data_IF_977091499487
#
_entry.id   IF_977091499487
#
_cell.length_a   1.000
_cell.length_b   1.000
_cell.length_c   1.000
_cell.angle_alpha   90.00
_cell.angle_beta   90.00
_cell.angle_gamma   90.00
#
_symmetry.space_group_name_H-M   'P 1'
#
loop_
_entity.id
_entity.type
_entity.pdbx_description
1 polymer ?
#
# COMPACT_ATOMS: atom_id res chain seq x y z
N UNK A 1 -42.52 36.98 -3.20
CA UNK A 1 -42.75 36.20 -1.96
C UNK A 1 -42.90 34.80 -1.68
N UNK A 2 -41.70 33.40 -1.78
CA UNK A 2 -40.81 33.76 -0.86
C UNK A 2 -39.25 33.04 -1.31
N UNK A 3 -38.19 33.27 -1.41
CA UNK A 3 -37.03 33.55 -0.52
C UNK A 3 -36.04 32.04 -0.48
N UNK A 4 -35.02 32.45 -1.11
CA UNK A 4 -33.97 31.97 -1.56
C UNK A 4 -32.83 31.38 -0.19
N UNK A 5 -33.00 30.19 -0.02
CA UNK A 5 -31.58 29.70 0.74
C UNK A 5 -30.51 28.68 0.13
N UNK A 6 -29.46 29.29 0.01
CA UNK A 6 -28.30 28.60 -0.24
C UNK A 6 -27.92 28.76 1.20
N UNK A 7 -27.43 26.81 1.88
CA UNK A 7 -26.44 26.62 2.78
C UNK A 7 -25.41 26.77 2.52
N UNK A 8 -24.10 27.73 2.50
CA UNK A 8 -22.84 27.48 2.39
C UNK A 8 -22.51 26.31 3.48
N UNK A 9 -21.76 25.36 2.95
CA UNK A 9 -20.91 24.20 4.42
C UNK A 9 -19.67 25.02 4.25
N UNK A 10 -19.33 25.14 5.41
CA UNK A 10 -17.92 25.91 5.67
C UNK A 10 -16.90 24.30 5.32
N UNK A 11 -15.99 24.55 4.94
CA UNK A 11 -14.78 23.11 5.34
C UNK A 11 -14.86 23.83 6.75
N UNK A 12 -13.98 23.39 7.63
CA UNK A 12 -13.55 23.22 8.20
C UNK A 12 -12.46 22.47 8.62
N UNK A 13 -11.26 23.36 8.06
CA UNK A 13 -9.77 22.08 8.00
C UNK A 13 -10.04 21.75 9.25
N UNK A 14 -10.17 20.52 10.30
CA UNK A 14 -9.86 20.19 11.46
C UNK A 14 -8.50 19.22 11.29
N UNK A 15 -7.31 20.25 11.42
CA UNK A 15 -5.98 19.88 11.73
C UNK A 15 -6.16 18.78 13.29
N UNK A 16 -6.07 17.60 13.16
CA UNK A 16 -5.43 16.92 14.43
C UNK A 16 -4.74 15.73 14.38
N UNK A 17 -3.28 15.92 13.98
CA UNK A 17 -2.42 16.08 15.41
C UNK A 17 -2.46 13.95 15.87
N UNK A 18 -0.96 13.59 14.87
CA UNK A 18 -0.61 12.62 15.79
C UNK A 18 -0.31 12.93 17.61
N UNK A 19 -0.16 11.99 18.26
CA UNK A 19 1.09 11.80 19.54
C UNK A 19 0.21 10.44 20.28
N UNK A 20 0.13 9.20 20.59
CA UNK A 20 -0.26 8.49 21.52
C UNK A 20 1.07 8.04 22.32
N UNK A 21 2.15 9.09 23.07
CA UNK A 21 3.27 8.50 23.57
C UNK A 21 2.26 7.55 25.10
N UNK A 22 3.30 6.22 25.18
CA UNK A 22 3.45 5.43 26.40
C UNK A 22 2.47 6.71 27.93
N UNK A 23 1.39 6.18 28.44
CA UNK A 23 1.06 6.39 29.81
C UNK A 23 1.04 5.49 30.52
N UNK A 24 1.53 4.47 30.87
CA UNK A 24 1.36 3.37 31.87
C UNK A 24 0.97 4.36 33.59
N UNK A 25 0.12 4.60 33.88
CA UNK A 25 -0.17 4.77 35.37
C UNK A 25 0.62 4.39 36.72
N UNK A 26 1.04 5.26 37.62
CA UNK A 26 1.47 5.06 38.48
C UNK A 26 0.52 5.29 39.51
N UNK A 27 0.75 4.33 40.16
CA UNK A 27 0.46 3.95 41.81
C UNK A 27 0.89 2.56 42.56
N UNK A 28 1.71 2.16 43.21
CA UNK A 28 2.49 3.24 44.33
C UNK A 28 3.47 2.70 45.24
N UNK A 29 4.42 3.11 45.81
CA UNK A 29 5.64 2.94 46.27
C UNK A 29 5.52 1.60 47.33
N UNK A 30 6.43 1.24 48.20
CA UNK A 30 7.16 1.16 49.02
C UNK A 30 8.90 0.65 48.79
N UNK A 31 9.53 1.57 49.92
CA UNK A 31 10.93 1.82 50.47
C UNK A 31 12.06 0.52 49.43
N UNK A 32 12.86 1.22 49.31
CA UNK A 32 14.37 0.66 49.14
C UNK A 32 14.93 -0.37 50.01
N UNK A 33 16.52 -0.98 49.72
CA UNK A 33 17.79 -0.21 49.60
C UNK A 33 18.71 -0.75 48.52
N UNK A 34 19.40 -0.05 48.05
CA UNK A 34 21.03 -0.17 47.78
C UNK A 34 21.22 -1.64 46.54
N UNK A 35 21.67 -1.01 45.78
CA UNK A 35 22.62 -1.33 44.16
C UNK A 35 22.72 -0.61 43.10
N UNK A 36 23.90 -0.48 42.83
CA UNK A 36 24.33 0.44 41.92
C UNK A 36 23.96 -0.01 40.32
N UNK A 37 24.69 0.82 39.38
CA UNK A 37 23.97 0.35 38.19
C UNK A 37 24.71 0.06 37.34
N UNK A 38 23.88 -0.92 36.59
CA UNK A 38 24.34 -1.59 35.21
C UNK A 38 23.78 -1.28 34.71
N UNK A 39 24.46 -0.19 33.68
CA UNK A 39 24.17 0.26 32.73
C UNK A 39 23.94 -0.41 31.24
N UNK A 40 22.96 -1.29 31.31
CA UNK A 40 22.31 -1.67 29.65
C UNK A 40 22.16 -0.85 28.77
N UNK A 41 22.93 -0.85 27.97
CA UNK A 41 22.73 -0.04 26.65
C UNK A 41 21.39 -0.14 25.97
N UNK A 42 20.64 1.36 26.19
CA UNK A 42 19.32 1.40 25.50
C UNK A 42 20.28 1.11 23.75
N UNK A 43 19.20 0.10 23.21
CA UNK A 43 19.35 0.13 21.57
C UNK A 43 18.39 0.71 21.34
N UNK A 44 18.96 2.30 20.90
CA UNK A 44 18.33 3.43 20.46
C UNK A 44 17.69 2.29 18.88
N UNK A 45 16.63 2.30 18.17
CA UNK A 45 16.48 2.07 17.03
C UNK A 45 16.69 3.16 16.41
N UNK A 46 17.55 3.33 15.91
CA UNK A 46 18.28 4.19 14.55
C UNK A 46 17.03 4.04 13.41
N UNK A 47 15.66 4.93 13.32
CA UNK A 47 15.02 4.72 12.01
C UNK A 47 16.08 5.24 10.92
N UNK A 48 16.90 4.25 9.90
CA UNK A 48 16.95 4.60 9.05
C UNK A 48 16.12 5.69 7.85
N UNK A 49 17.04 6.76 7.61
CA UNK A 49 16.64 7.31 6.62
C UNK A 49 16.68 6.50 5.18
N UNK A 50 15.66 6.51 4.58
CA UNK A 50 15.55 5.91 3.73
C UNK A 50 14.60 4.77 2.94
N UNK A 51 14.08 4.17 4.46
CA UNK A 51 13.16 2.94 4.48
C UNK A 51 11.87 3.95 3.98
N UNK A 52 10.82 3.83 3.06
CA UNK A 52 10.01 4.25 1.69
C UNK A 52 8.48 2.70 2.70
N UNK A 53 8.18 3.15 4.13
CA UNK A 53 6.98 2.47 4.12
C UNK A 53 5.54 2.63 3.84
N UNK A 54 5.69 1.84 2.55
CA UNK A 54 4.09 1.71 2.16
C UNK A 54 3.32 1.07 3.24
N UNK A 55 3.50 1.18 4.30
CA UNK A 55 2.58 0.86 5.02
C UNK A 55 1.01 0.87 4.80
N UNK A 56 0.34 0.12 4.59
CA UNK A 56 -1.18 -0.29 4.17
C UNK A 56 -2.24 0.26 4.88
N UNK A 57 -2.13 2.35 4.33
CA UNK A 57 -2.97 2.48 5.10
C UNK A 57 -3.98 3.85 4.26
N UNK A 58 -3.39 3.09 3.01
CA UNK A 58 -4.41 4.00 1.82
C UNK A 58 -5.92 3.84 1.88
N UNK A 59 -6.97 4.20 2.60
CA UNK A 59 -7.89 4.06 2.07
C UNK A 59 -9.30 3.31 2.61
N UNK A 60 -9.58 3.01 4.00
CA UNK A 60 -10.42 2.09 4.46
C UNK A 60 -11.07 3.30 5.37
N UNK A 61 -11.98 3.90 5.27
CA UNK A 61 -12.51 4.67 6.11
C UNK A 61 -14.11 4.73 5.70
N UNK A 62 -15.17 3.58 6.40
CA UNK A 62 -16.48 2.59 6.31
C UNK A 62 -17.42 3.63 6.13
N UNK A 63 -18.54 3.24 5.33
CA UNK A 63 -19.81 3.22 4.90
C UNK A 63 -20.61 1.83 4.86
N UNK A 64 -21.82 1.61 5.54
CA UNK A 64 -22.19 0.37 5.89
C UNK A 64 -23.10 -0.52 4.18
N UNK A 65 -22.94 -1.59 3.96
CA UNK A 65 -23.59 -2.78 2.92
C UNK A 65 -23.61 -4.04 3.09
N UNK A 66 -24.28 -4.54 3.35
CA UNK A 66 -24.43 -5.98 3.38
C UNK A 66 -24.08 -6.95 2.36
N UNK A 67 -23.30 -8.16 2.97
CA UNK A 67 -22.88 -9.32 2.25
C UNK A 67 -23.63 -9.87 0.98
N UNK A 68 -23.47 -10.10 -0.28
CA UNK A 68 -23.43 -11.36 -0.76
C UNK A 68 -22.69 -11.72 -1.41
N UNK A 69 -22.76 -13.46 -1.44
CA UNK A 69 -21.70 -14.58 -1.50
C UNK A 69 -22.39 -14.92 -3.64
N UNK A 70 -21.30 -15.04 -3.96
CA UNK A 70 -21.07 -15.68 -5.33
C UNK A 70 -19.89 -16.78 -5.68
N UNK A 71 -20.37 -17.53 -5.89
CA UNK A 71 -19.01 -18.38 -6.78
C UNK A 71 -18.98 -18.08 -8.16
N UNK A 72 -17.63 -18.56 -9.04
CA UNK A 72 -17.09 -19.24 -9.67
C UNK A 72 -15.68 -18.80 -10.52
N UNK A 73 -14.79 -19.76 -10.77
CA UNK A 73 -13.76 -19.83 -11.00
C UNK A 73 -13.06 -19.16 -12.82
N UNK A 74 -12.35 -18.76 -13.04
CA UNK A 74 -11.51 -19.26 -13.86
C UNK A 74 -10.09 -18.10 -13.84
N UNK A 75 -8.80 -18.87 -14.32
CA UNK A 75 -7.47 -18.54 -13.79
C UNK A 75 -6.81 -17.71 -15.07
N UNK A 76 -6.37 -16.60 -13.93
CA UNK A 76 -4.83 -16.14 -14.68
C UNK A 76 -4.37 -15.40 -14.16
N UNK A 77 -4.29 -15.66 -12.19
CA UNK A 77 -3.87 -14.95 -11.14
C UNK A 77 -3.36 -16.61 -10.31
N UNK A 78 -2.37 -16.40 -9.74
CA UNK A 78 -1.78 -17.18 -8.58
C UNK A 78 -2.39 -16.72 -7.54
N UNK A 79 -3.81 -17.23 -7.23
CA UNK A 79 -4.41 -16.72 -6.25
C UNK A 79 -3.68 -16.84 -4.64
N UNK A 80 -3.02 -15.95 -3.95
CA UNK A 80 -2.45 -15.51 -3.51
C UNK A 80 -3.05 -16.34 -1.94
N UNK A 81 -2.26 -17.41 -1.10
CA UNK A 81 -2.73 -18.38 -0.30
C UNK A 81 -3.35 -17.35 0.80
N UNK A 82 -4.35 -17.99 1.67
CA UNK A 82 -5.13 -17.42 2.22
C UNK A 82 -4.65 -17.95 3.98
N UNK A 83 -3.47 -18.90 4.04
CA UNK A 83 -2.85 -19.38 5.22
C UNK A 83 -1.90 -18.50 5.43
N UNK A 84 -2.09 -18.11 6.93
CA UNK A 84 -1.15 -17.37 7.41
C UNK A 84 0.42 -17.16 7.03
N UNK A 85 1.47 -16.75 6.73
CA UNK A 85 2.71 -16.82 6.38
C UNK A 85 3.63 -16.10 7.08
N UNK A 86 4.65 -16.73 8.30
CA UNK A 86 5.50 -15.72 8.85
C UNK A 86 6.63 -15.26 8.47
N UNK A 87 6.91 -13.73 8.71
CA UNK A 87 7.29 -12.48 8.02
C UNK A 87 8.91 -13.30 8.30
N UNK A 88 8.91 -13.98 9.55
CA UNK A 88 10.71 -14.49 9.71
C UNK A 88 11.00 -15.59 8.44
N UNK A 89 9.69 -16.13 7.95
CA UNK A 89 10.57 -16.90 6.77
C UNK A 89 10.66 -16.54 5.35
N UNK A 90 10.47 -15.06 5.52
CA UNK A 90 10.55 -14.53 3.73
C UNK A 90 12.28 -14.68 3.54
N UNK A 91 12.63 -15.27 2.28
CA UNK A 91 13.87 -14.66 2.13
C UNK A 91 14.10 -13.58 1.13
N UNK A 92 15.65 -13.29 0.84
CA UNK A 92 16.25 -12.03 0.39
C UNK A 92 15.34 -12.26 -1.15
N UNK A 93 15.80 -13.27 -2.21
CA UNK A 93 15.22 -13.94 -3.15
C UNK A 93 13.92 -14.15 -2.94
N UNK A 94 12.96 -13.82 -4.07
CA UNK A 94 11.65 -14.51 -4.72
C UNK A 94 11.82 -15.59 -4.11
N UNK A 95 10.95 -16.21 -3.51
CA UNK A 95 10.26 -17.13 -3.56
C UNK A 95 9.58 -18.30 -5.10
N UNK A 96 8.70 -16.75 -5.25
CA UNK A 96 8.15 -17.43 -6.69
C UNK A 96 9.01 -16.48 -7.71
N UNK A 97 8.65 -17.97 -8.89
CA UNK A 97 9.06 -17.56 -10.45
C UNK A 97 8.27 -16.29 -10.80
N UNK A 98 9.27 -15.25 -11.68
CA UNK A 98 8.55 -14.40 -12.84
C UNK A 98 7.24 -15.24 -13.10
N UNK A 99 5.82 -13.87 -13.03
CA UNK A 99 4.53 -14.31 -13.05
C UNK A 99 4.37 -13.64 -14.57
N UNK A 100 5.19 -13.32 -15.19
CA UNK A 100 5.66 -13.06 -16.41
C UNK A 100 4.86 -11.90 -16.79
N UNK A 101 4.41 -10.85 -15.81
CA UNK A 101 3.50 -9.74 -16.57
C UNK A 101 3.85 -8.68 -17.08
N UNK A 102 2.95 -8.18 -17.87
CA UNK A 102 3.44 -7.19 -19.26
C UNK A 102 2.82 -6.18 -18.76
N UNK A 103 3.80 -4.88 -19.44
CA UNK A 103 3.51 -3.82 -19.76
C UNK A 103 2.57 -4.06 -20.70
N UNK A 104 1.05 -2.83 -20.60
CA UNK A 104 -0.05 -3.31 -20.90
C UNK A 104 -0.34 -1.41 -21.90
N UNK A 105 -0.82 -1.46 -22.83
CA UNK A 105 -1.34 -0.37 -23.74
C UNK A 105 -2.57 0.04 -23.78
N UNK A 106 -3.35 0.62 -23.14
CA UNK A 106 -4.39 1.76 -23.03
C UNK A 106 -4.60 2.86 -23.46
N UNK A 107 -5.89 3.21 -23.81
CA UNK A 107 -6.27 4.60 -23.94
C UNK A 107 -6.89 5.70 -22.91
N UNK A 108 -6.21 6.78 -22.74
CA UNK A 108 -6.48 7.65 -21.60
C UNK A 108 -5.57 8.93 -21.32
N UNK A 109 -5.84 9.74 -20.42
CA UNK A 109 -4.52 10.73 -19.94
C UNK A 109 -3.62 10.06 -19.49
N UNK A 110 -2.33 10.63 -20.01
CA UNK A 110 -0.70 10.18 -19.20
C UNK A 110 -0.83 11.31 -18.14
N UNK A 111 -0.56 10.29 -17.24
CA UNK A 111 -0.03 11.01 -15.43
C UNK A 111 1.38 11.17 -15.37
N UNK A 112 1.97 11.52 -15.13
CA UNK A 112 3.50 11.39 -14.94
C UNK A 112 3.65 12.22 -13.82
N UNK A 113 4.45 11.43 -13.27
CA UNK A 113 5.30 11.62 -11.92
C UNK A 113 6.98 11.02 -11.46
N UNK A 114 7.57 12.17 -11.44
CA UNK A 114 9.22 11.76 -11.24
C UNK A 114 9.61 11.30 -12.31
N UNK A 115 9.49 10.82 -14.01
CA UNK A 115 9.69 10.34 -14.95
C UNK A 115 8.69 8.72 -15.13
N UNK A 116 7.95 8.44 -14.15
CA UNK A 116 7.26 7.38 -14.14
C UNK A 116 6.49 7.89 -15.13
N UNK A 117 5.39 7.45 -16.07
CA UNK A 117 3.72 7.70 -17.12
C UNK A 117 3.07 6.75 -16.75
N UNK A 118 1.77 6.97 -15.60
CA UNK A 118 0.75 5.77 -15.83
C UNK A 118 -0.33 6.30 -17.08
N UNK A 119 -1.15 5.47 -17.51
CA UNK A 119 -2.16 6.00 -18.89
C UNK A 119 -3.70 5.93 -17.22
N UNK A 120 -4.98 7.21 -17.18
CA UNK A 120 -5.75 6.60 -16.58
C UNK A 120 -6.99 7.24 -17.37
N UNK A 121 -7.45 6.00 -17.32
CA UNK A 121 -8.68 5.79 -18.42
C UNK A 121 -9.80 7.01 -18.18
N UNK A 122 -10.53 7.11 -19.37
CA UNK A 122 -11.76 7.98 -19.24
C UNK A 122 -12.86 7.60 -18.01
N UNK A 123 -13.31 8.43 -17.18
CA UNK A 123 -14.14 8.35 -16.05
C UNK A 123 -13.20 8.92 -14.84
N UNK A 124 -11.90 8.61 -14.72
CA UNK A 124 -11.06 8.49 -13.29
C UNK A 124 -10.62 9.75 -13.07
N UNK A 125 -10.65 9.55 -11.96
CA UNK A 125 -10.21 11.85 -11.00
C UNK A 125 -8.17 11.27 -10.42
N UNK A 126 -7.51 11.98 -11.03
CA UNK A 126 -6.06 12.26 -10.15
C UNK A 126 -6.04 13.25 -9.68
N UNK A 127 -5.64 12.48 -8.55
CA UNK A 127 -4.91 13.64 -7.13
C UNK A 127 -3.81 13.83 -6.94
N UNK A 128 -3.37 14.56 -6.39
CA UNK A 128 -1.79 14.73 -6.07
C UNK A 128 -1.97 15.00 -4.37
N UNK A 129 -1.16 14.46 -3.46
CA UNK A 129 -0.85 14.79 -2.16
C UNK A 129 0.28 14.09 -1.60
N UNK A 130 0.55 14.01 -0.32
CA UNK A 130 1.09 13.46 0.74
C UNK A 130 0.78 12.29 1.41
N UNK A 131 1.37 11.33 0.87
CA UNK A 131 1.29 9.81 1.75
C UNK A 131 1.15 10.02 3.01
N UNK A 132 0.80 9.13 4.25
CA UNK A 132 1.35 9.18 5.71
C UNK A 132 2.87 9.08 5.66
N UNK A 133 3.33 8.81 5.05
CA UNK A 133 5.27 8.87 5.55
C UNK A 133 5.54 10.03 4.88
N UNK A 134 4.96 11.40 4.67
CA UNK A 134 5.39 12.51 3.49
C UNK A 134 5.92 12.59 2.39
N UNK A 135 5.79 11.08 1.77
CA UNK A 135 6.10 11.62 0.15
C UNK A 135 5.07 12.04 -0.65
N UNK A 136 5.56 12.51 -1.56
CA UNK A 136 4.80 12.87 -2.49
C UNK A 136 3.97 11.25 -3.22
N UNK A 137 2.54 11.88 -3.40
CA UNK A 137 1.95 10.36 -4.13
C UNK A 137 0.94 10.69 -5.20
N UNK A 138 1.11 10.34 -6.03
CA UNK A 138 -0.35 11.18 -7.06
C UNK A 138 -1.31 9.59 -6.56
N UNK A 139 -2.36 9.41 -7.10
CA UNK A 139 -4.21 9.03 -6.64
C UNK A 139 -4.33 8.85 -7.81
N UNK A 140 -4.86 7.60 -8.56
CA UNK A 140 -5.92 7.45 -9.94
C UNK A 140 -6.89 7.13 -9.06
N UNK A 141 -8.12 7.58 -8.83
CA UNK A 141 -9.46 7.27 -8.44
C UNK A 141 -10.12 6.92 -9.30
N UNK A 142 -11.13 5.88 -9.41
CA UNK A 142 -12.53 4.93 -9.96
C UNK A 142 -13.75 5.42 -9.28
N UNK A 143 -14.30 6.54 -10.02
CA UNK A 143 -15.36 6.73 -9.08
C UNK A 143 -16.54 6.14 -9.53
N UNK A 144 -16.37 5.54 -11.12
CA UNK A 144 -17.47 4.73 -11.31
C UNK A 144 -17.51 2.94 -10.87
N UNK A 145 -16.08 2.66 -10.49
CA UNK A 145 -16.18 1.17 -9.72
C UNK A 145 -16.41 1.40 -8.42
N UNK A 146 -17.83 0.53 -8.33
CA UNK A 146 -18.57 0.12 -6.93
C UNK A 146 -17.51 -0.54 -6.16
N UNK A 147 -16.78 -0.41 -4.97
CA UNK A 147 -15.92 -1.34 -4.23
C UNK A 147 -15.88 -1.01 -2.95
N UNK A 148 -15.75 -1.88 -1.84
CA UNK A 148 -15.19 -1.31 -0.26
C UNK A 148 -13.72 -2.10 0.25
N UNK A 149 -12.48 -1.70 -0.06
CA UNK A 149 -12.34 -0.33 -0.16
C UNK A 149 -12.31 0.02 -1.82
N UNK A 150 -12.77 1.45 -1.74
CA UNK A 150 -12.71 2.20 -3.63
C UNK A 150 -11.68 1.71 -3.77
N UNK A 151 -12.13 1.55 -5.65
CA UNK A 151 -10.32 0.79 -6.42
C UNK A 151 -9.60 2.32 -6.67
N UNK A 152 -8.39 2.27 -6.44
CA UNK A 152 -7.19 3.17 -6.52
C UNK A 152 -5.87 2.88 -6.94
N UNK A 153 -5.18 3.64 -7.55
CA UNK A 153 -4.15 3.15 -8.41
C UNK A 153 -3.41 4.59 -7.45
N UNK A 154 -2.13 4.44 -6.45
CA UNK A 154 -0.91 5.34 -6.09
C UNK A 154 0.29 4.94 -6.96
N UNK A 155 1.02 6.32 -7.05
CA UNK A 155 2.17 6.44 -7.38
C UNK A 155 3.32 7.03 -6.49
N UNK A 156 4.67 6.37 -6.07
CA UNK A 156 5.40 6.81 -5.57
C UNK A 156 6.50 6.93 -6.21
N UNK A 157 7.63 7.92 -5.64
CA UNK A 157 8.78 7.99 -5.99
C UNK A 157 9.63 8.14 -4.86
N UNK A 158 10.64 7.69 -4.75
CA UNK A 158 11.73 7.70 -3.65
C UNK A 158 13.38 7.70 -4.36
N UNK A 159 13.70 9.03 -4.40
CA UNK A 159 14.83 9.07 -4.65
C UNK A 159 16.29 8.10 -4.44
N UNK A 160 15.91 7.89 -2.98
CA UNK A 160 17.07 6.99 -2.75
C UNK A 160 16.68 5.80 -1.73
N UNK A 161 17.02 4.71 -2.15
CA UNK A 161 16.41 3.43 -0.65
C UNK A 161 17.21 3.18 0.40
N UNK A 162 18.65 3.87 0.12
CA UNK A 162 19.56 3.51 1.08
C UNK A 162 20.21 2.12 1.45
N UNK A 163 19.71 1.26 0.44
CA UNK A 163 19.48 -0.41 -0.24
C UNK A 163 18.91 -0.70 -1.31
N UNK A 164 19.60 -1.73 -2.03
CA UNK A 164 19.17 -2.25 -3.23
C UNK A 164 17.21 -2.43 -3.08
N UNK A 165 16.91 -2.87 -4.53
CA UNK A 165 15.77 -2.80 -4.46
C UNK A 165 15.27 -4.05 -4.28
N UNK A 166 16.19 -5.01 -4.12
CA UNK A 166 16.05 -6.19 -3.78
C UNK A 166 15.56 -6.00 -2.76
N UNK A 167 16.85 -5.75 -2.04
CA UNK A 167 16.49 -5.59 -0.11
C UNK A 167 15.41 -4.76 0.01
N UNK A 168 15.09 -4.17 -0.47
CA UNK A 168 13.41 -3.03 -0.01
C UNK A 168 12.46 -3.69 -0.44
N UNK A 169 12.42 -4.46 -1.78
CA UNK A 169 11.27 -4.88 -1.61
C UNK A 169 10.95 -6.75 -1.14
N UNK A 170 12.16 -6.97 -0.59
CA UNK A 170 11.62 -8.33 0.75
C UNK A 170 11.91 -7.57 1.88
N UNK A 171 12.16 -6.24 2.21
CA UNK A 171 11.76 -5.78 3.82
C UNK A 171 10.24 -5.01 3.98
N UNK A 172 9.46 -4.99 2.31
CA UNK A 172 8.27 -4.33 1.79
C UNK A 172 7.18 -5.63 2.26
N UNK A 173 7.90 -6.91 1.73
CA UNK A 173 7.16 -8.09 2.09
C UNK A 173 6.96 -8.52 3.46
N UNK A 174 8.38 -8.92 4.25
CA UNK A 174 8.27 -8.49 5.85
C UNK A 174 7.15 -7.54 6.60
N UNK A 175 7.45 -6.55 5.99
CA UNK A 175 6.30 -5.55 6.77
C UNK A 175 5.15 -5.54 6.81
N UNK A 176 4.49 -5.75 5.57
CA UNK A 176 3.28 -6.26 5.01
C UNK A 176 2.67 -7.25 5.82
N UNK A 177 3.28 -8.49 5.89
CA UNK A 177 3.22 -9.63 6.87
C UNK A 177 2.70 -9.55 8.47
N UNK A 178 4.26 -8.85 8.38
CA UNK A 178 4.27 -7.81 9.86
C UNK A 178 3.01 -7.20 10.78
N UNK A 179 2.39 -6.38 9.78
CA UNK A 179 1.28 -5.31 10.64
C UNK A 179 0.42 -5.97 11.42
N UNK A 180 -0.37 -7.30 11.57
CA UNK A 180 -0.63 -7.81 12.55
C UNK A 180 -1.48 -9.27 11.84
N UNK A 181 -0.67 -10.36 12.54
CA UNK A 181 -1.29 -11.71 12.22
C UNK A 181 -2.70 -11.86 11.53
N UNK A 182 -2.64 -11.95 10.67
CA UNK A 182 -4.16 -12.21 9.94
C UNK A 182 -4.52 -11.54 9.22
N UNK A 183 -3.98 -9.79 8.92
CA UNK A 183 -4.29 -8.47 8.22
C UNK A 183 -4.02 -9.02 6.85
N UNK A 184 -3.05 -9.46 6.67
CA UNK A 184 -1.69 -9.88 5.26
C UNK A 184 -1.73 -11.09 5.65
N UNK A 185 -2.79 -12.09 5.48
CA UNK A 185 -2.15 -13.41 5.93
C UNK A 185 -0.97 -13.79 4.55
N UNK A 186 -0.94 -13.61 3.47
CA UNK A 186 0.05 -14.03 2.89
C UNK A 186 0.34 -12.51 1.88
N UNK A 187 1.83 -12.82 1.44
CA UNK A 187 2.43 -11.39 0.23
C UNK A 187 2.80 -12.69 -0.73
N UNK A 188 2.83 -12.42 -1.91
CA UNK A 188 3.47 -13.14 -2.81
C UNK A 188 4.39 -12.09 -3.41
N UNK A 189 5.62 -12.26 -3.65
CA UNK A 189 6.73 -11.45 -4.22
C UNK A 189 7.24 -12.46 -5.77
N UNK A 190 7.88 -12.03 -6.71
CA UNK A 190 7.88 -11.98 -7.58
C UNK A 190 9.13 -11.27 -8.42
N UNK A 191 10.29 -11.78 -8.97
CA UNK A 191 10.54 -10.77 -9.69
C UNK A 191 10.61 -11.08 -11.13
N UNK A 192 10.38 -9.71 -12.11
CA UNK A 192 9.80 -9.53 -12.75
C UNK A 192 10.75 -8.35 -14.16
N UNK A 193 10.54 -8.96 -15.45
CA UNK A 193 11.18 -7.99 -16.43
C UNK A 193 10.31 -7.01 -16.85
N UNK A 194 10.68 -5.58 -16.65
CA UNK A 194 9.99 -4.70 -17.02
C UNK A 194 10.80 -3.65 -18.19
N UNK A 195 10.11 -3.12 -18.75
CA UNK A 195 11.15 -2.05 -19.90
C UNK A 195 11.23 -1.49 -19.25
N UNK A 196 12.36 -0.44 -19.94
CA UNK A 196 13.23 0.57 -19.42
C UNK A 196 14.19 0.59 -18.00
N UNK A 197 14.03 -0.39 -17.59
CA UNK A 197 15.11 -0.83 -15.85
C UNK A 197 15.46 -2.26 -16.19
N UNK A 198 16.49 -2.42 -15.43
CA UNK A 198 17.06 -3.63 -15.38
C UNK A 198 16.77 -4.63 -13.67
N UNK A 199 15.71 -3.77 -13.13
CA UNK A 199 15.11 -4.27 -12.15
C UNK A 199 13.74 -4.13 -11.71
N UNK A 200 12.93 -5.23 -11.49
CA UNK A 200 11.42 -4.57 -11.15
C UNK A 200 11.09 -6.34 -10.47
N UNK A 201 10.36 -5.71 -9.37
CA UNK A 201 9.63 -6.76 -8.11
C UNK A 201 7.88 -6.49 -8.65
N UNK A 202 6.94 -7.56 -8.57
CA UNK A 202 5.55 -7.58 -8.58
C UNK A 202 5.17 -7.85 -7.18
N UNK A 203 4.18 -7.14 -6.53
CA UNK A 203 3.77 -8.01 -5.34
C UNK A 203 2.43 -8.08 -5.00
N UNK A 204 1.98 -8.82 -4.65
CA UNK A 204 0.20 -9.26 -4.46
C UNK A 204 -0.11 -9.81 -3.38
N UNK A 205 -0.89 -9.09 -2.51
CA UNK A 205 -1.93 -9.83 -1.09
C UNK A 205 -2.99 -9.45 -1.18
N UNK A 206 -3.77 -9.92 -0.13
CA UNK A 206 -5.22 -9.76 0.13
C UNK A 206 -5.23 -9.39 1.65
N UNK A 207 -5.92 -7.98 1.88
CA UNK A 207 -6.09 -7.41 2.76
C UNK A 207 -7.27 -8.39 2.94
N UNK A 208 -7.04 -9.10 4.77
CA UNK A 208 -8.35 -9.20 5.66
C UNK A 208 -8.50 -8.33 6.51
N UNK A 209 -9.94 -8.06 6.68
CA UNK A 209 -10.47 -7.01 7.61
C UNK A 209 -10.08 -8.11 8.96
N UNK A 210 -9.85 -7.05 9.72
CA UNK A 210 -9.03 -7.70 11.18
C UNK A 210 -9.97 -6.66 11.98
N UNK A 211 -11.49 -7.00 12.28
CA UNK A 211 -12.16 -6.39 13.42
C UNK A 211 -11.44 -6.38 14.79
N UNK A 212 -10.73 -5.53 14.99
CA UNK A 212 -10.15 -4.59 16.47
C UNK A 212 -9.78 -3.33 16.49
N UNK A 213 -11.06 -2.69 16.44
CA UNK A 213 -10.91 -1.02 17.27
C UNK A 213 -12.24 -0.32 16.56
N UNK A 214 -11.66 0.91 16.36
CA UNK A 214 -12.63 1.70 15.98
C UNK A 214 -12.23 1.93 14.24
N UNK A 215 -11.73 1.35 13.78
CA UNK A 215 -11.28 1.39 12.28
C UNK A 215 -11.44 0.41 11.63
N UNK A 216 -12.17 -0.20 11.11
CA UNK A 216 -12.34 -1.21 10.80
C UNK A 216 -11.61 -1.10 8.92
N UNK A 217 -10.81 -2.23 8.46
CA UNK A 217 -10.18 -1.84 7.46
C UNK A 217 -11.03 -2.80 6.52
N UNK A 218 -11.90 -2.72 5.13
CA UNK A 218 -12.43 -3.59 4.59
C UNK A 218 -11.63 -4.66 3.73
N UNK A 219 -12.09 -5.91 3.45
CA UNK A 219 -11.37 -7.06 2.75
C UNK A 219 -10.96 -6.33 1.22
N UNK A 220 -9.96 -6.54 0.82
CA UNK A 220 -9.40 -5.75 -0.52
C UNK A 220 -8.26 -6.76 -1.16
N UNK A 221 -8.16 -6.84 -2.05
CA UNK A 221 -7.52 -7.02 -3.88
C UNK A 221 -6.11 -5.99 -3.70
N UNK A 222 -5.24 -6.06 -3.57
CA UNK A 222 -3.48 -5.33 -3.19
C UNK A 222 -2.14 -5.93 -4.43
N UNK A 223 -2.09 -4.97 -5.61
CA UNK A 223 -1.01 -5.55 -6.06
C UNK A 223 -0.11 -4.24 -6.16
N UNK A 224 1.15 -4.37 -6.35
CA UNK A 224 1.82 -3.27 -6.36
C UNK A 224 3.34 -3.96 -7.67
N UNK A 225 3.60 -2.41 -7.70
CA UNK A 225 5.08 -3.37 -8.97
C UNK A 225 6.15 -2.10 -8.89
N UNK A 226 7.28 -2.58 -8.23
CA UNK A 226 8.19 -1.84 -8.12
C UNK A 226 9.42 -2.04 -8.84
N UNK A 227 10.03 -0.77 -9.38
CA UNK A 227 10.66 -0.17 -10.63
C UNK A 227 12.18 0.24 -10.53
N UNK A 228 13.27 -0.02 -10.55
CA UNK A 228 14.22 0.74 -10.47
C UNK A 228 14.48 1.76 -11.40
N UNK A 229 14.87 3.35 -10.90
CA UNK A 229 15.56 4.33 -11.76
C UNK A 229 16.70 3.88 -12.36
N UNK A 230 17.40 2.81 -11.83
CA UNK A 230 18.83 2.43 -12.53
C UNK A 230 19.60 3.24 -11.45
N UNK A 231 19.26 3.74 -10.56
CA UNK A 231 20.60 4.65 -9.81
C UNK A 231 20.38 3.54 -8.19
N UNK A 232 19.81 4.89 -7.24
CA UNK A 232 19.41 4.54 -5.92
C UNK A 232 18.30 4.47 -5.60
N UNK A 233 17.43 5.32 -6.78
CA UNK A 233 15.77 5.47 -6.10
C UNK A 233 14.86 4.47 -7.06
N UNK A 234 13.66 5.01 -6.90
CA UNK A 234 12.42 3.55 -7.35
C UNK A 234 11.44 4.01 -7.19
N UNK A 235 10.57 3.62 -8.32
CA UNK A 235 8.94 3.86 -8.63
C UNK A 235 7.84 2.87 -7.78
N UNK A 236 7.35 2.99 -7.05
CA UNK A 236 6.00 2.46 -6.44
C UNK A 236 4.69 2.63 -7.31
N UNK A 237 4.11 1.57 -7.98
CA UNK A 237 3.11 1.74 -8.02
C UNK A 237 1.95 1.02 -7.48
N UNK A 238 0.65 1.20 -6.73
CA UNK A 238 0.34 0.65 -5.78
C UNK A 238 -0.98 0.64 -6.52
N UNK A 239 -1.69 -0.94 -6.76
CA UNK A 239 -3.42 -0.92 -6.67
C UNK A 239 -4.07 -1.90 -5.47
N UNK A 240 -5.43 -0.81 -5.63
CA UNK A 240 -6.31 -1.24 -4.61
C UNK A 240 -7.36 -1.44 -5.20
N UNK A 241 -8.22 -2.58 -4.50
CA UNK A 241 -9.46 -2.81 -4.62
C UNK A 241 -10.30 -3.57 -4.18
N UNK A 242 -11.75 -3.91 -4.01
CA UNK A 242 -12.02 -4.86 -3.61
C UNK A 242 -11.69 -6.34 -4.06
N UNK A 243 -12.32 -7.49 -3.46
CA UNK A 243 -12.47 -8.60 -3.32
C UNK A 243 -12.79 -9.47 -5.41
N UNK A 244 -11.84 -9.87 -6.50
CA UNK A 244 -12.72 -10.04 -7.15
C UNK A 244 -12.20 -8.55 -8.29
N UNK A 245 -11.77 -7.55 -7.58
CA UNK A 245 -11.51 -6.32 -8.69
C UNK A 245 -10.42 -6.10 -9.07
N UNK A 246 -8.87 -6.89 -8.56
CA UNK A 246 -7.92 -7.14 -9.62
C UNK A 246 -7.48 -7.92 -9.99
N UNK A 247 -7.52 -9.18 -9.53
CA UNK A 247 -7.44 -10.48 -9.83
C UNK A 247 -8.09 -11.35 -10.89
N UNK A 248 -9.30 -10.94 -11.48
CA UNK A 248 -10.37 -11.47 -12.20
C UNK A 248 -10.47 -11.14 -13.19
N UNK A 249 -9.72 -11.40 -15.07
CA UNK A 249 -10.13 -11.13 -15.77
C UNK A 249 -9.28 -9.42 -16.23
N UNK A 250 -10.20 -8.38 -16.83
CA UNK A 250 -9.55 -7.39 -17.33
C UNK A 250 -10.27 -6.34 -16.08
N UNK A 251 -9.32 -5.91 -14.92
CA UNK A 251 -9.55 -4.93 -14.54
C UNK A 251 -9.13 -3.38 -14.69
N UNK A 252 -9.51 -2.56 -15.06
CA UNK A 252 -9.54 -1.58 -15.41
C UNK A 252 -7.61 -0.69 -14.65
N UNK A 253 -8.31 -0.96 -12.98
CA UNK A 253 -7.50 -1.06 -11.96
C UNK A 253 -5.86 -1.48 -12.36
N UNK A 254 -6.13 -3.06 -12.43
CA UNK A 254 -4.60 -3.40 -13.09
C UNK A 254 -4.07 -2.86 -14.22
N UNK A 255 -5.06 -3.22 -15.05
CA UNK A 255 -4.43 -2.24 -16.27
C UNK A 255 -3.82 -0.67 -16.45
N UNK A 256 -4.27 -0.27 -15.28
CA UNK A 256 -3.54 1.13 -15.16
C UNK A 256 -2.55 1.31 -14.20
N UNK A 257 -2.23 0.36 -13.45
CA UNK A 257 -1.09 -0.45 -12.88
C UNK A 257 0.57 -1.08 -14.06
N UNK A 258 -0.42 -1.93 -14.65
CA UNK A 258 0.66 -2.30 -15.98
C UNK A 258 0.65 -1.48 -16.69
N UNK A 259 0.17 0.01 -17.27
CA UNK A 259 0.33 0.83 -17.97
C UNK A 259 1.77 1.50 -17.65
N UNK A 260 2.30 1.45 -16.56
CA UNK A 260 3.19 1.90 -16.35
C UNK A 260 4.85 1.96 -17.28
N UNK A 261 5.16 3.45 -17.25
CA UNK A 261 5.95 3.62 -18.34
C UNK A 261 7.26 4.47 -17.87
N UNK A 262 8.81 4.21 -17.93
CA UNK A 262 9.94 5.05 -17.56
C UNK A 262 10.07 5.72 -18.59
N UNK A 263 10.31 7.44 -18.80
CA UNK A 263 10.97 8.02 -19.39
C UNK A 263 10.27 8.28 -21.12
N UNK A 264 9.45 8.69 -21.07
CA UNK A 264 8.96 9.44 -22.25
C UNK A 264 9.48 10.84 -22.39
#
# INVERSE_FOLDING_TARGET
MAAVGRVRVTMTTVTSLMTAVATMGRRALPRRPRGGPLALPRRSALALPGALLVAGQAGCARQDAEQQEGDQQAAAATATPVEWRNPNQVRLEPEYASRNIKQVTQEGQAVTQDGLTLTAPEGTTVEKGESSGGQEQTTILFPDLEGDPSPDVHTFYAPDLGRSLLAESQYQEISLLAVQRGTNPYVVRSREQWPGTEEAYYMTWYHVDTQRGWTSQSPGECASLWISDGATGMWAVLAVAGPGQLLSGSSPVMDTLLSARIGE
#
